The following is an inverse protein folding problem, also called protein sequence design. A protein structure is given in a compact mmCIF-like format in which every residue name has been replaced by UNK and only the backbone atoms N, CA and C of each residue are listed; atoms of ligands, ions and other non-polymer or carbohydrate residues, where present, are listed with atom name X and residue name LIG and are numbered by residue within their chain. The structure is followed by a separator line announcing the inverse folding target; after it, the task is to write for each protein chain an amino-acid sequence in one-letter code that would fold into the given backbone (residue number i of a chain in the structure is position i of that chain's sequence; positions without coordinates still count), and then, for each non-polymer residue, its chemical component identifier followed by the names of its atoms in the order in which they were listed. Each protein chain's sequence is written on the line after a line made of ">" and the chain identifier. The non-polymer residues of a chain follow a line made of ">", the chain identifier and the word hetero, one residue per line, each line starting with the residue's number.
data_IF_925098191822
#
_entry.id   IF_925098191822
#
_cell.length_a   1.000
_cell.length_b   1.000
_cell.length_c   1.000
_cell.angle_alpha   90.00
_cell.angle_beta   90.00
_cell.angle_gamma   90.00
#
_symmetry.space_group_name_H-M   'P 1'
#
loop_
_entity.id
_entity.type
_entity.pdbx_description
1 polymer ?
#
# COMPACT_ATOMS: atom_id res chain seq x y z
N UNK A 1 6.53 -13.53 68.07
CA UNK A 1 7.37 -13.90 66.71
C UNK A 1 6.89 -12.58 65.93
N UNK A 2 8.66 -12.60 65.15
CA UNK A 2 9.32 -11.71 64.81
C UNK A 2 9.43 -12.28 63.42
N UNK A 3 8.58 -11.55 62.34
CA UNK A 3 8.75 -12.35 61.30
C UNK A 3 9.86 -11.99 60.59
N UNK A 4 10.85 -12.44 60.18
CA UNK A 4 12.18 -12.82 59.49
C UNK A 4 12.11 -11.98 58.00
N UNK A 5 11.92 -10.92 58.18
CA UNK A 5 11.45 -10.02 56.97
C UNK A 5 13.29 -9.93 55.89
N UNK A 6 13.32 -11.03 54.66
CA UNK A 6 14.16 -11.05 53.89
C UNK A 6 14.58 -9.70 52.74
N UNK A 7 15.13 -9.27 53.38
CA UNK A 7 15.45 -7.80 51.89
C UNK A 7 16.02 -8.02 50.94
N UNK A 8 15.92 -7.73 49.98
CA UNK A 8 16.37 -7.85 48.49
C UNK A 8 18.05 -7.24 48.55
N UNK A 9 18.84 -8.47 47.79
CA UNK A 9 20.29 -7.92 47.74
C UNK A 9 20.30 -7.12 46.69
N UNK A 10 20.99 -6.04 46.62
CA UNK A 10 21.66 -4.98 45.56
C UNK A 10 22.09 -5.86 44.60
N UNK A 11 22.58 -6.75 44.24
CA UNK A 11 23.19 -7.60 43.17
C UNK A 11 22.19 -8.94 42.69
N UNK A 12 21.33 -9.03 43.00
CA UNK A 12 19.77 -10.01 42.74
C UNK A 12 18.96 -8.54 42.00
N UNK A 13 18.92 -7.54 42.44
CA UNK A 13 18.20 -5.85 41.22
C UNK A 13 19.13 -5.91 40.49
N UNK A 14 20.38 -6.11 40.33
CA UNK A 14 21.55 -5.70 39.13
C UNK A 14 21.42 -6.74 38.30
N UNK A 15 20.89 -7.97 38.59
CA UNK A 15 21.43 -9.30 37.57
C UNK A 15 19.95 -8.74 36.86
N UNK A 16 18.86 -8.83 37.58
CA UNK A 16 17.69 -8.40 36.73
C UNK A 16 17.58 -7.30 35.69
N UNK A 17 17.81 -6.50 36.09
CA UNK A 17 18.13 -5.56 34.52
C UNK A 17 18.64 -5.88 34.00
N UNK A 18 20.06 -6.15 34.45
CA UNK A 18 21.00 -7.11 32.92
C UNK A 18 20.08 -7.66 32.16
N UNK A 19 19.34 -8.85 32.53
CA UNK A 19 18.90 -10.07 31.91
C UNK A 19 18.16 -8.92 30.93
N UNK A 20 16.89 -8.48 31.71
CA UNK A 20 16.01 -7.72 30.97
C UNK A 20 16.65 -6.61 30.01
N UNK A 21 17.77 -6.05 30.03
CA UNK A 21 18.39 -5.13 29.22
C UNK A 21 18.50 -5.94 27.81
N UNK A 22 19.20 -7.13 28.14
CA UNK A 22 19.80 -8.35 27.04
C UNK A 22 18.41 -8.86 25.96
N UNK A 23 17.76 -9.10 27.29
CA UNK A 23 16.35 -9.80 26.17
C UNK A 23 15.76 -8.33 25.58
N UNK A 24 15.62 -7.47 26.05
CA UNK A 24 14.92 -5.97 25.40
C UNK A 24 15.10 -5.82 23.84
N UNK A 25 16.59 -5.76 23.85
CA UNK A 25 17.60 -5.46 22.89
C UNK A 25 17.03 -6.12 21.70
N UNK A 26 16.92 -7.45 21.44
CA UNK A 26 16.48 -8.29 20.71
C UNK A 26 15.47 -8.70 20.09
N UNK A 27 14.11 -8.30 21.22
CA UNK A 27 12.62 -8.36 20.52
C UNK A 27 12.61 -6.57 20.18
N UNK A 28 13.14 -5.78 20.49
CA UNK A 28 13.45 -4.56 19.75
C UNK A 28 13.27 -4.82 18.13
N UNK A 29 14.95 -5.44 17.87
CA UNK A 29 14.94 -5.58 16.58
C UNK A 29 14.54 -6.70 15.39
N UNK A 30 13.77 -7.59 16.46
CA UNK A 30 12.44 -8.58 15.98
C UNK A 30 11.51 -7.35 15.28
N UNK A 31 10.85 -6.67 16.31
CA UNK A 31 9.39 -5.77 16.02
C UNK A 31 9.40 -4.62 15.19
N UNK A 32 10.78 -4.18 14.88
CA UNK A 32 11.17 -3.50 13.48
C UNK A 32 10.56 -4.15 12.25
N UNK A 33 11.39 -5.61 11.67
CA UNK A 33 10.98 -6.32 10.81
C UNK A 33 9.54 -7.01 10.82
N UNK A 34 9.13 -7.54 11.99
CA UNK A 34 7.57 -7.53 11.50
C UNK A 34 6.83 -6.08 11.43
N UNK A 35 6.79 -5.19 11.85
CA UNK A 35 6.24 -4.44 11.44
C UNK A 35 6.25 -3.97 10.18
N UNK A 36 7.62 -3.91 9.53
CA UNK A 36 7.77 -3.75 8.29
C UNK A 36 6.83 -5.04 7.33
N UNK A 37 6.87 -5.98 7.52
CA UNK A 37 5.74 -6.93 6.99
C UNK A 37 4.79 -7.01 7.03
N UNK A 38 3.94 -6.27 8.63
CA UNK A 38 2.50 -6.14 8.37
C UNK A 38 2.61 -5.01 7.14
N UNK A 39 3.15 -3.66 7.53
CA UNK A 39 2.97 -2.94 6.29
C UNK A 39 2.60 -2.94 4.79
N UNK A 40 3.71 -4.15 4.16
CA UNK A 40 3.72 -4.89 2.90
C UNK A 40 2.44 -5.26 3.03
N UNK A 41 2.50 -6.18 3.62
CA UNK A 41 0.71 -7.45 3.49
C UNK A 41 -0.47 -6.37 3.72
N UNK A 42 -0.58 -4.73 4.40
CA UNK A 42 -1.28 -4.12 4.29
C UNK A 42 -1.13 -3.28 2.67
N UNK A 43 -0.65 -3.09 2.38
CA UNK A 43 -0.36 -2.30 1.23
C UNK A 43 -0.78 -3.34 -0.25
N UNK A 44 -0.19 -4.29 -0.03
CA UNK A 44 -0.83 -5.72 -0.77
C UNK A 44 -1.93 -6.12 -0.87
N UNK A 45 -2.99 -6.27 0.24
CA UNK A 45 -4.18 -6.10 0.83
C UNK A 45 -5.09 -5.02 -0.23
N UNK A 46 -4.81 -3.89 0.17
CA UNK A 46 -5.14 -2.53 -0.43
C UNK A 46 -5.24 -2.96 -2.37
N UNK A 47 -4.27 -2.51 -2.60
CA UNK A 47 -3.96 -3.31 -3.98
C UNK A 47 -4.83 -4.13 -4.71
N UNK A 48 -4.93 -4.89 -4.06
CA UNK A 48 -5.92 -6.40 -4.32
C UNK A 48 -7.12 -5.84 -4.64
N UNK A 49 -7.52 -5.30 -3.04
CA UNK A 49 -9.09 -4.47 -3.22
C UNK A 49 -9.27 -3.63 -4.63
N UNK A 50 -8.25 -2.60 -4.86
CA UNK A 50 -8.41 -1.42 -5.72
C UNK A 50 -8.45 -2.20 -6.91
N UNK A 51 -7.54 -3.48 -7.11
CA UNK A 51 -7.65 -4.43 -8.54
C UNK A 51 -8.82 -4.92 -8.61
N UNK A 52 -10.34 -5.14 -7.89
CA UNK A 52 -10.74 -5.84 -7.80
C UNK A 52 -12.04 -4.95 -7.89
N UNK A 53 -11.97 -3.38 -7.75
CA UNK A 53 -12.61 -2.68 -8.29
C UNK A 53 -12.22 -1.91 -9.44
N UNK A 54 -10.69 -2.24 -10.15
CA UNK A 54 -10.92 -1.70 -11.51
C UNK A 54 -11.87 -2.81 -12.35
N UNK A 55 -11.97 -4.06 -12.03
CA UNK A 55 -12.52 -5.31 -13.29
C UNK A 55 -13.57 -4.80 -12.91
N UNK A 56 -14.81 -4.77 -11.94
CA UNK A 56 -15.24 -4.66 -11.68
C UNK A 56 -15.94 -3.52 -12.69
N UNK A 57 -15.63 -2.54 -11.99
CA UNK A 57 -15.88 -1.39 -13.05
C UNK A 57 -15.92 -1.69 -14.48
N UNK A 58 -14.84 -1.82 -15.06
CA UNK A 58 -14.66 -2.92 -16.36
C UNK A 58 -15.35 -3.53 -17.01
N UNK A 59 -16.02 -4.64 -16.45
CA UNK A 59 -17.04 -5.22 -16.44
C UNK A 59 -18.47 -4.76 -16.65
N UNK A 60 -18.49 -3.32 -15.75
CA UNK A 60 -20.09 -3.18 -15.55
C UNK A 60 -20.22 -1.81 -16.74
N UNK A 61 -18.88 -1.11 -17.14
CA UNK A 61 -18.95 0.07 -18.14
C UNK A 61 -18.84 -0.83 -19.76
N UNK A 62 -19.05 -1.93 -19.63
CA UNK A 62 -18.79 -1.88 -21.02
C UNK A 62 -17.27 -2.46 -21.83
N UNK A 63 -16.15 -2.31 -20.91
CA UNK A 63 -14.84 -1.99 -21.40
C UNK A 63 -14.14 -1.35 -21.25
N UNK A 64 -14.97 0.36 -20.60
CA UNK A 64 -13.99 1.14 -20.17
C UNK A 64 -13.50 1.19 -18.70
N UNK A 65 -12.47 0.87 -18.52
CA UNK A 65 -11.31 0.96 -17.36
C UNK A 65 -11.43 2.21 -17.02
N UNK A 66 -11.48 2.22 -15.46
CA UNK A 66 -10.72 3.64 -14.54
C UNK A 66 -9.56 3.53 -15.13
N UNK A 67 -9.05 4.45 -15.73
CA UNK A 67 -8.35 5.02 -16.34
C UNK A 67 -7.68 6.41 -16.38
N UNK A 68 -7.09 7.30 -15.79
CA UNK A 68 -5.32 7.78 -16.57
C UNK A 68 -4.57 6.84 -16.29
N UNK A 69 -3.60 6.89 -17.39
CA UNK A 69 -2.04 6.28 -16.95
C UNK A 69 -1.66 7.65 -15.91
N UNK A 70 -0.85 7.39 -15.22
CA UNK A 70 0.55 7.84 -14.52
C UNK A 70 -0.77 8.73 -13.74
N UNK A 71 -1.45 8.15 -12.93
CA UNK A 71 -2.19 8.74 -11.90
C UNK A 71 -2.31 8.45 -10.30
N UNK A 72 -2.27 9.21 -9.31
CA UNK A 72 -2.58 9.18 -8.08
C UNK A 72 -3.88 8.92 -7.91
N UNK A 73 -4.23 7.94 -7.36
CA UNK A 73 -5.49 7.58 -6.49
C UNK A 73 -5.76 8.05 -5.68
N UNK A 74 -6.74 8.81 -5.04
CA UNK A 74 -7.09 9.18 -3.69
C UNK A 74 -7.91 10.54 -4.09
N UNK A 75 -8.27 11.16 -2.82
CA UNK A 75 -8.16 12.80 -2.54
C UNK A 75 -7.26 13.51 -2.03
N UNK A 76 -6.73 14.38 -2.80
CA UNK A 76 -5.74 15.15 -2.26
C UNK A 76 -3.98 14.18 -2.68
N UNK A 77 -4.32 13.31 -3.32
CA UNK A 77 -3.36 12.40 -3.91
C UNK A 77 -2.70 13.47 -5.16
N UNK A 78 -1.27 13.77 -5.60
CA UNK A 78 -1.11 14.42 -6.80
C UNK A 78 0.25 13.28 -7.51
N UNK A 79 -0.24 13.25 -8.78
CA UNK A 79 0.69 12.44 -9.08
C UNK A 79 1.16 12.50 -10.79
N UNK A 80 1.82 13.47 -11.48
CA UNK A 80 2.06 14.28 -13.06
C UNK A 80 0.66 14.54 -12.57
N UNK A 81 -0.68 15.12 -12.06
CA UNK A 81 -1.78 15.71 -12.31
C UNK A 81 -2.23 15.72 -10.50
N UNK A 82 -3.72 15.89 -10.70
CA UNK A 82 -4.69 15.89 -9.25
C UNK A 82 -4.83 14.74 -9.27
N UNK A 83 -4.91 13.74 -8.02
CA UNK A 83 -5.26 12.56 -8.21
C UNK A 83 -6.69 12.45 -8.39
N UNK A 84 -7.19 11.34 -8.83
CA UNK A 84 -8.54 10.56 -8.64
C UNK A 84 -9.61 9.64 -8.04
N UNK A 85 -10.65 9.62 -8.15
CA UNK A 85 -11.47 9.06 -6.92
C UNK A 85 -12.56 8.24 -7.69
N UNK A 86 -12.42 8.85 -8.95
CA UNK A 86 -13.42 9.01 -9.95
C UNK A 86 -13.23 7.32 -10.61
N UNK A 87 -14.42 6.66 -10.92
CA UNK A 87 -14.99 5.26 -11.05
C UNK A 87 -14.68 4.44 -9.39
N UNK A 88 -14.29 4.90 -8.52
CA UNK A 88 -13.81 3.88 -7.27
C UNK A 88 -14.84 4.42 -6.14
N UNK A 89 -14.79 6.03 -5.85
CA UNK A 89 -15.36 6.53 -5.02
C UNK A 89 -16.82 6.90 -5.48
N UNK A 90 -16.66 7.46 -6.62
CA UNK A 90 -17.78 8.46 -7.60
C UNK A 90 -17.74 8.21 -8.83
N UNK A 91 -18.74 8.88 -9.93
CA UNK A 91 -18.56 9.17 -11.15
C UNK A 91 -18.78 10.45 -11.69
N UNK A 92 -17.58 11.32 -11.08
CA UNK A 92 -18.38 12.55 -11.53
C UNK A 92 -18.02 13.05 -12.89
N UNK A 93 -19.04 13.91 -13.58
CA UNK A 93 -19.13 13.81 -14.90
C UNK A 93 -19.28 12.94 -15.66
N UNK A 94 -19.83 11.62 -15.48
CA UNK A 94 -20.83 10.32 -15.99
C UNK A 94 -19.53 9.78 -16.99
N UNK A 95 -18.33 9.59 -16.09
CA UNK A 95 -17.06 9.22 -16.89
C UNK A 95 -17.20 7.83 -17.58
N UNK A 96 -18.02 7.07 -16.69
CA UNK A 96 -18.36 5.45 -16.79
C UNK A 96 -20.02 5.37 -17.05
N UNK A 97 -20.63 4.76 -18.11
CA UNK A 97 -21.54 4.23 -18.29
C UNK A 97 -22.19 2.73 -17.29
N UNK A 98 -22.78 2.68 -17.12
CA UNK A 98 -23.38 1.77 -15.82
C UNK A 98 -22.35 1.34 -14.69
N UNK A 99 -21.92 2.21 -14.17
CA UNK A 99 -21.34 2.25 -13.01
C UNK A 99 -22.37 2.23 -11.64
N UNK A 100 -21.98 1.22 -11.04
CA UNK A 100 -23.00 0.82 -10.06
C UNK A 100 -22.09 0.94 -8.43
N UNK A 101 -21.32 1.63 -8.51
CA UNK A 101 -20.20 2.08 -7.18
C UNK A 101 -21.34 3.01 -6.61
N UNK A 102 -20.83 3.61 -5.65
CA UNK A 102 -19.49 3.70 -4.61
C UNK A 102 -18.82 2.66 -4.59
N UNK A 103 -17.54 1.86 -4.77
CA UNK A 103 -17.15 0.75 -4.61
C UNK A 103 -16.17 0.39 -3.03
N UNK A 104 -16.32 1.47 -3.17
CA UNK A 104 -15.10 1.89 -1.80
C UNK A 104 -15.73 3.50 -1.34
N UNK A 105 -15.70 3.76 -0.03
CA UNK A 105 -15.85 5.30 0.88
C UNK A 105 -15.17 6.07 0.08
N UNK A 106 -13.50 5.71 0.39
CA UNK A 106 -12.75 6.41 0.29
C UNK A 106 -11.42 5.55 -0.04
N UNK A 107 -10.42 6.05 -0.76
CA UNK A 107 -8.74 5.43 -1.08
C UNK A 107 -7.55 6.25 -0.15
N UNK A 108 -7.65 5.10 1.18
CA UNK A 108 -7.15 5.51 1.96
C UNK A 108 -4.68 5.27 1.43
N UNK A 109 -4.21 6.22 2.02
CA UNK A 109 -2.93 6.09 1.77
C UNK A 109 -2.32 4.93 2.08
N UNK A 110 -1.22 4.68 1.33
CA UNK A 110 -0.36 3.25 2.28
C UNK A 110 -0.08 3.13 3.39
N UNK A 111 0.86 2.37 3.97
CA UNK A 111 1.21 2.44 5.51
C UNK A 111 1.97 3.18 5.71
N UNK A 112 3.02 3.71 4.51
CA UNK A 112 3.84 4.90 4.95
C UNK A 112 3.18 6.35 4.56
N UNK A 113 2.44 6.37 4.41
CA UNK A 113 1.33 8.02 4.19
C UNK A 113 1.54 7.88 2.80
N UNK A 114 1.95 7.40 1.59
CA UNK A 114 1.64 7.89 0.45
C UNK A 114 0.60 7.25 -0.17
N UNK A 115 0.40 7.90 -1.42
CA UNK A 115 -0.89 7.94 -2.10
C UNK A 115 -0.44 6.76 -2.99
N UNK A 116 -1.37 5.74 -3.86
CA UNK A 116 -1.41 4.77 -4.60
C UNK A 116 -1.51 5.32 -6.10
N UNK A 117 -0.85 4.81 -6.55
CA UNK A 117 -0.67 5.06 -8.09
C UNK A 117 -1.56 3.98 -9.02
N UNK A 118 -1.76 4.53 -10.20
CA UNK A 118 -2.35 3.55 -11.22
C UNK A 118 -0.95 4.34 -12.49
N UNK A 119 -0.65 3.21 -12.53
CA UNK A 119 0.26 3.44 -14.24
C UNK A 119 -0.31 2.59 -15.65
N UNK A 120 0.09 3.03 -16.73
CA UNK A 120 -0.87 2.30 -17.93
C UNK A 120 -0.17 3.15 -19.18
N UNK A 121 -0.82 2.61 -20.12
CA UNK A 121 -0.50 3.11 -21.28
C UNK A 121 -1.92 4.19 -21.59
N UNK A 122 -1.40 5.50 -21.95
CA UNK A 122 -2.05 6.64 -22.34
C UNK A 122 -3.16 6.32 -23.38
N UNK A 123 -4.51 5.97 -23.16
CA UNK A 123 -5.60 5.91 -24.11
C UNK A 123 -6.75 5.24 -23.34
N UNK A 124 -7.50 5.37 -24.56
CA UNK A 124 -8.93 5.03 -24.20
C UNK A 124 -9.05 3.06 -24.34
N UNK A 125 -8.08 2.84 -24.98
CA UNK A 125 -8.30 0.99 -25.25
C UNK A 125 -6.91 0.84 -24.09
N UNK A 126 -7.09 -0.40 -23.32
CA UNK A 126 -5.98 -0.94 -22.80
C UNK A 126 -5.29 -2.05 -23.89
N UNK A 127 -4.07 -1.67 -24.36
CA UNK A 127 -3.55 -2.70 -25.77
C UNK A 127 -3.07 -3.96 -25.46
N UNK A 128 -3.31 -4.95 -25.25
CA UNK A 128 -3.12 -6.02 -24.82
C UNK A 128 -1.41 -6.15 -24.81
N UNK A 129 -0.69 -5.53 -25.03
CA UNK A 129 0.55 -5.82 -25.23
C UNK A 129 1.14 -4.75 -24.09
N UNK A 130 1.04 -4.18 -22.77
CA UNK A 130 0.88 -3.68 -21.90
C UNK A 130 0.06 -3.77 -21.07
N UNK A 131 0.65 -4.35 -19.78
CA UNK A 131 0.29 -4.35 -18.58
C UNK A 131 -0.33 -2.93 -18.30
N UNK A 132 -1.30 -2.88 -17.34
CA UNK A 132 -1.55 -1.74 -16.41
C UNK A 132 -1.33 -2.37 -15.08
N UNK A 133 -0.96 -1.34 -14.06
CA UNK A 133 -0.22 -2.00 -12.65
C UNK A 133 -0.88 -0.83 -11.83
N UNK A 134 -1.10 -1.27 -10.44
CA UNK A 134 -1.35 -0.67 -9.61
C UNK A 134 0.12 -0.47 -8.52
N UNK A 135 0.35 0.46 -7.88
CA UNK A 135 1.45 0.51 -7.33
C UNK A 135 1.25 1.37 -6.09
N UNK A 136 1.90 0.99 -4.93
CA UNK A 136 2.53 1.73 -3.78
C UNK A 136 3.30 1.95 -3.87
N UNK A 137 4.26 3.08 -3.59
CA UNK A 137 5.87 3.59 -3.64
C UNK A 137 6.24 3.10 -2.50
N UNK A 138 5.75 2.34 -1.28
CA UNK A 138 6.81 2.16 -0.56
C UNK A 138 7.28 3.12 0.44
N UNK A 139 8.24 2.54 1.63
CA UNK A 139 8.82 3.13 2.46
C UNK A 139 9.54 4.73 2.24
N UNK A 140 9.85 4.18 0.79
CA UNK A 140 10.84 5.57 -0.04
C UNK A 140 9.62 6.83 -0.70
N UNK A 141 8.45 6.63 -0.60
CA UNK A 141 7.69 7.31 -1.10
C UNK A 141 8.07 7.90 -2.42
N UNK A 142 8.79 7.23 -3.19
CA UNK A 142 9.28 7.33 -5.02
C UNK A 142 9.16 6.72 -5.93
N UNK A 143 8.32 6.74 -6.66
CA UNK A 143 8.86 6.14 -8.08
C UNK A 143 10.14 6.75 -8.98
N UNK A 144 10.81 7.09 -8.48
CA UNK A 144 11.75 8.00 -9.09
C UNK A 144 12.89 7.03 -9.37
N UNK A 145 13.71 7.10 -10.95
CA UNK A 145 15.02 6.28 -10.91
C UNK A 145 15.16 4.85 -11.33
N UNK A 146 15.37 4.12 -10.52
CA UNK A 146 15.33 2.75 -11.16
C UNK A 146 14.35 2.06 -10.42
N UNK A 147 13.78 2.70 -9.58
CA UNK A 147 12.23 2.12 -9.08
C UNK A 147 10.98 2.63 -9.68
N UNK A 148 11.33 2.74 -10.71
CA UNK A 148 9.95 3.09 -12.13
C UNK A 148 9.40 1.80 -11.97
N UNK A 149 8.44 1.46 -12.34
CA UNK A 149 7.53 0.31 -12.59
C UNK A 149 7.84 -0.20 -13.61
N UNK A 150 7.73 0.75 -15.01
CA UNK A 150 8.54 0.12 -15.94
C UNK A 150 9.70 -0.80 -16.21
N UNK A 151 10.45 0.04 -15.41
CA UNK A 151 12.31 -0.56 -15.75
C UNK A 151 12.54 -1.69 -14.57
N UNK A 152 11.67 -2.27 -13.58
CA UNK A 152 11.96 -3.26 -12.82
C UNK A 152 10.55 -4.33 -12.62
N UNK A 153 11.46 -5.05 -12.93
CA UNK A 153 10.51 -6.18 -12.42
C UNK A 153 9.50 -6.36 -11.54
N UNK A 154 8.15 -6.25 -11.23
CA UNK A 154 7.48 -6.46 -9.86
C UNK A 154 7.73 -7.27 -9.15
N UNK A 155 8.06 -6.08 -7.37
CA UNK A 155 8.77 -6.91 -6.45
C UNK A 155 10.42 -7.09 -6.44
N UNK A 156 10.53 -5.68 -7.58
CA UNK A 156 12.20 -5.16 -7.55
C UNK A 156 12.06 -3.71 -6.92
N UNK A 157 12.58 -3.32 -6.07
CA UNK A 157 12.74 -2.12 -5.21
C UNK A 157 11.33 -2.14 -4.23
N UNK A 158 11.38 -0.75 -3.79
CA UNK A 158 10.50 -0.82 -2.28
C UNK A 158 9.23 -0.67 -2.94
N UNK A 159 9.15 -0.97 -4.56
CA UNK A 159 8.14 -0.03 -4.48
C UNK A 159 6.90 -1.87 -4.61
N UNK A 160 5.86 -1.69 -3.65
CA UNK A 160 4.45 -2.95 -4.27
C UNK A 160 3.33 -2.70 -4.93
N UNK A 161 3.81 -3.55 -6.42
CA UNK A 161 3.26 -3.08 -7.52
C UNK A 161 2.07 -4.83 -7.99
N UNK A 162 1.23 -5.02 -8.32
CA UNK A 162 0.16 -5.67 -9.28
C UNK A 162 -0.31 -5.35 -10.47
N UNK A 163 0.29 -6.20 -11.45
CA UNK A 163 0.24 -5.52 -12.69
C UNK A 163 -1.46 -6.44 -12.77
N UNK A 164 -2.08 -6.10 -14.25
CA UNK A 164 -3.12 -6.20 -14.28
C UNK A 164 -3.27 -6.10 -15.76
N UNK A 165 -3.92 -7.37 -16.41
CA UNK A 165 -4.26 -7.34 -17.90
C UNK A 165 -5.58 -7.08 -17.93
N UNK A 166 -5.76 -5.88 -18.84
CA UNK A 166 -6.98 -5.65 -19.72
C UNK A 166 -8.16 -6.45 -20.56
N UNK A 167 -8.65 -6.99 -19.79
CA UNK A 167 -9.60 -8.31 -20.39
C UNK A 167 -10.16 -7.31 -21.45
#
# INVERSE_FOLDING_TARGET
>A
MLSDKKGFTLIELLVVIAVIGVLSSIVLVSLESARERAHIAEAESMIEQLHKIILINHLNSGGTSPSPANTAIGTGCTYWGPGTVVGFVNNSGNRYDNWMGPYISEVPKDPWGNCYVMEGPVGESCPASYGSMICSPGPNGSFAGADYPWNLPPGQGDNICKEFLCP
#
